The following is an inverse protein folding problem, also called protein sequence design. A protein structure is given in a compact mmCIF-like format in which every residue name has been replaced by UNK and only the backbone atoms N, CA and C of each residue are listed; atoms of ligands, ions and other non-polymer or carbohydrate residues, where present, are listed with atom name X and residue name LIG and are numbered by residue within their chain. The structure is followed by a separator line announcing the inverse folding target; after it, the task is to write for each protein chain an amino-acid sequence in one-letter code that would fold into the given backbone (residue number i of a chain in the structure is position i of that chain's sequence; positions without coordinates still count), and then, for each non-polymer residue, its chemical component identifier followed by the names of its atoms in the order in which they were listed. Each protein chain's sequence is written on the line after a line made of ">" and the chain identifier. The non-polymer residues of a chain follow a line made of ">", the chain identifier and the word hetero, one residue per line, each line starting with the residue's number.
data_IF_512415450911
#
_entry.id   IF_512415450911
#
_cell.length_a   1.000
_cell.length_b   1.000
_cell.length_c   1.000
_cell.angle_alpha   90.00
_cell.angle_beta   90.00
_cell.angle_gamma   90.00
#
_symmetry.space_group_name_H-M   'P 1'
#
loop_
_entity.id
_entity.type
_entity.pdbx_description
1 polymer ?
#
# COMPACT_ATOMS: atom_id res chain seq x y z
N UNK A 1 18.50 18.33 12.57
CA UNK A 1 18.22 17.07 13.51
C UNK A 1 18.25 15.86 13.04
N UNK A 2 19.40 15.10 13.70
CA UNK A 2 19.20 13.56 12.63
C UNK A 2 18.34 12.57 13.64
N UNK A 3 17.91 11.58 13.29
CA UNK A 3 16.70 10.90 14.40
C UNK A 3 17.32 9.90 15.59
N UNK A 4 18.56 9.36 15.17
CA UNK A 4 19.55 8.95 16.54
C UNK A 4 20.51 9.80 17.03
N UNK A 5 20.43 11.05 16.63
CA UNK A 5 21.58 11.55 17.50
C UNK A 5 22.07 11.38 19.03
N UNK A 6 20.54 11.53 19.23
CA UNK A 6 20.77 10.75 20.60
C UNK A 6 21.47 9.46 21.42
N UNK A 7 21.19 8.21 20.37
CA UNK A 7 21.60 7.12 20.64
C UNK A 7 22.71 6.99 21.47
N UNK A 8 22.09 5.40 22.24
CA UNK A 8 22.76 4.73 23.09
C UNK A 8 22.60 3.23 22.89
N UNK A 9 23.36 2.36 23.12
CA UNK A 9 23.87 1.35 23.01
C UNK A 9 22.52 0.56 24.30
N UNK A 10 21.95 -0.42 23.85
CA UNK A 10 20.81 -0.74 24.67
C UNK A 10 19.51 -0.21 24.30
N UNK A 11 19.35 0.86 23.78
CA UNK A 11 18.16 1.55 23.53
C UNK A 11 17.44 0.55 22.14
N UNK A 12 16.06 0.19 22.61
CA UNK A 12 14.83 -0.49 21.78
C UNK A 12 14.37 0.46 20.98
N UNK A 13 14.58 -0.25 19.94
CA UNK A 13 14.12 0.30 18.21
C UNK A 13 13.68 -0.93 17.11
N UNK A 14 12.93 -0.54 16.32
CA UNK A 14 12.49 -1.07 15.02
C UNK A 14 13.18 -1.06 13.98
N UNK A 15 13.20 -1.85 12.92
CA UNK A 15 13.22 -1.83 12.05
C UNK A 15 12.49 -2.51 10.77
N UNK A 16 12.23 -2.05 9.64
CA UNK A 16 11.69 -2.87 8.42
C UNK A 16 12.43 -3.70 7.86
N UNK A 17 13.59 -3.61 8.21
CA UNK A 17 14.99 -4.53 7.58
C UNK A 17 15.23 -6.14 8.07
N UNK A 18 15.24 -5.68 9.79
CA UNK A 18 15.45 -6.58 10.60
C UNK A 18 13.95 -7.57 11.75
N UNK A 19 13.16 -6.17 11.71
CA UNK A 19 11.79 -6.57 12.49
C UNK A 19 11.20 -5.82 13.97
N UNK A 20 10.84 -6.15 14.25
CA UNK A 20 9.69 -5.93 15.97
C UNK A 20 11.85 -5.82 16.84
N UNK A 21 11.10 -5.25 18.12
CA UNK A 21 12.16 -5.84 19.10
C UNK A 21 13.24 -5.91 19.16
N UNK A 22 14.03 -4.93 18.32
CA UNK A 22 15.43 -4.64 18.17
C UNK A 22 16.02 -3.63 19.02
N UNK A 23 17.46 -4.11 18.97
CA UNK A 23 18.25 -2.89 20.43
C UNK A 23 19.39 -2.66 19.08
N UNK A 24 19.66 -1.65 19.91
CA UNK A 24 21.36 -0.70 19.15
C UNK A 24 22.41 -1.71 20.57
N UNK A 25 23.17 -2.69 19.51
CA UNK A 25 24.15 -3.30 20.41
C UNK A 25 26.01 -2.51 20.14
N UNK A 26 25.54 -1.91 18.83
CA UNK A 26 26.72 -1.04 18.90
C UNK A 26 27.18 0.23 18.22
N UNK A 27 27.77 1.60 18.73
CA UNK A 27 27.90 2.90 18.05
C UNK A 27 28.97 2.52 17.63
N UNK A 28 29.52 3.00 16.37
CA UNK A 28 30.66 3.67 15.93
C UNK A 28 30.90 4.97 15.87
N UNK A 29 31.53 5.87 16.37
CA UNK A 29 32.15 6.95 16.25
C UNK A 29 32.82 6.73 14.44
N UNK A 30 32.64 8.18 13.89
CA UNK A 30 32.91 8.62 12.80
C UNK A 30 32.88 7.77 11.35
N UNK A 31 31.70 6.68 11.45
CA UNK A 31 31.29 5.74 10.45
C UNK A 31 30.14 6.21 9.91
N UNK A 32 29.64 6.28 8.29
CA UNK A 32 28.75 6.99 7.88
C UNK A 32 27.53 5.68 8.54
N UNK A 33 27.65 4.12 8.57
CA UNK A 33 26.37 3.41 9.45
C UNK A 33 26.85 3.57 10.92
N UNK A 34 26.93 4.72 11.89
CA UNK A 34 27.83 4.49 12.83
C UNK A 34 26.58 3.50 14.18
N UNK A 35 25.16 3.81 13.66
CA UNK A 35 24.18 3.20 14.47
C UNK A 35 23.74 1.48 13.79
N UNK A 36 24.52 0.84 15.09
CA UNK A 36 24.63 -0.60 14.60
C UNK A 36 23.28 -1.35 15.70
N UNK A 37 22.04 -2.33 14.61
CA UNK A 37 21.16 -2.75 15.61
C UNK A 37 21.15 -4.12 15.08
N UNK A 38 20.91 -5.03 16.41
CA UNK A 38 20.73 -6.62 16.14
C UNK A 38 19.24 -6.86 16.54
N UNK A 39 18.32 -7.79 15.64
CA UNK A 39 17.44 -8.42 16.36
C UNK A 39 16.62 -10.06 15.30
N UNK A 40 15.71 -9.96 15.20
CA UNK A 40 15.57 -11.90 14.93
C UNK A 40 15.99 -12.44 12.84
N UNK A 41 16.18 -10.80 12.68
CA UNK A 41 16.87 -11.65 11.20
C UNK A 41 18.34 -11.13 11.12
N UNK A 42 18.80 -10.91 12.07
CA UNK A 42 20.38 -10.26 12.29
C UNK A 42 20.61 -8.88 12.79
N UNK A 43 21.61 -8.65 11.92
CA UNK A 43 22.37 -7.46 12.26
C UNK A 43 22.32 -6.09 11.08
N UNK A 44 21.96 -5.32 11.40
CA UNK A 44 22.81 -3.78 10.00
C UNK A 44 23.27 -2.87 10.64
N UNK A 45 23.95 -2.05 9.85
CA UNK A 45 24.40 -0.62 10.04
C UNK A 45 23.58 -0.04 9.72
N UNK A 46 23.24 1.63 10.45
CA UNK A 46 22.18 2.38 9.70
C UNK A 46 23.19 3.77 10.12
N UNK A 47 23.02 4.53 9.26
CA UNK A 47 23.26 6.24 9.90
C UNK A 47 22.27 6.59 11.09
N UNK A 48 22.83 7.94 11.14
CA UNK A 48 22.09 8.71 12.55
C UNK A 48 21.14 9.02 11.99
N UNK A 49 20.58 8.85 10.77
CA UNK A 49 19.34 9.20 10.38
C UNK A 49 17.79 7.82 10.00
N UNK A 50 18.67 6.63 10.46
CA UNK A 50 17.81 5.75 10.42
C UNK A 50 18.29 5.05 9.20
N UNK A 51 18.92 5.04 8.47
CA UNK A 51 18.75 4.55 7.04
C UNK A 51 19.79 3.36 6.80
N UNK A 52 19.11 2.44 6.06
CA UNK A 52 20.49 1.14 5.75
C UNK A 52 21.12 1.21 4.86
N UNK A 53 21.28 2.37 3.97
CA UNK A 53 21.58 3.05 2.52
C UNK A 53 21.80 4.08 2.30
N UNK A 54 23.82 4.77 2.34
CA UNK A 54 23.77 6.10 2.61
C UNK A 54 23.02 6.93 1.13
N UNK A 55 23.06 6.32 -0.24
CA UNK A 55 21.79 7.04 -0.93
C UNK A 55 20.19 7.11 -0.56
N UNK A 56 20.05 5.84 0.18
CA UNK A 56 18.46 5.67 0.83
C UNK A 56 18.20 6.98 1.45
N UNK A 57 16.90 7.85 0.86
CA UNK A 57 16.35 8.66 1.79
C UNK A 57 15.05 8.06 2.50
N UNK A 58 14.89 6.92 2.51
CA UNK A 58 13.77 6.44 3.51
C UNK A 58 14.54 6.20 4.58
N UNK A 59 14.15 6.58 5.91
CA UNK A 59 14.46 6.18 7.13
C UNK A 59 13.46 4.68 7.26
N UNK A 60 14.16 3.89 7.70
CA UNK A 60 13.70 2.64 8.11
C UNK A 60 13.69 2.13 9.33
N UNK A 61 14.79 2.44 9.85
CA UNK A 61 15.11 2.25 11.74
C UNK A 61 14.14 3.33 12.50
N UNK A 62 13.47 2.80 13.51
CA UNK A 62 12.96 3.65 14.24
C UNK A 62 13.08 3.44 16.29
N UNK A 63 12.72 4.16 16.73
CA UNK A 63 12.30 4.16 18.35
C UNK A 63 11.22 3.65 18.46
N UNK A 64 11.61 2.30 19.77
CA UNK A 64 10.86 2.22 20.47
C UNK A 64 10.86 0.34 19.85
N UNK A 65 9.20 -0.70 20.44
CA UNK A 65 9.85 -1.85 20.54
C UNK A 65 8.65 -2.75 18.69
N UNK A 66 8.25 -1.62 18.13
CA UNK A 66 7.09 -1.66 17.32
C UNK A 66 7.47 -1.15 16.20
N UNK A 67 6.82 -1.71 14.94
CA UNK A 67 7.04 -0.76 13.86
C UNK A 67 5.98 0.08 13.48
N UNK A 68 5.74 1.15 12.95
CA UNK A 68 5.23 2.80 12.82
C UNK A 68 4.17 1.84 11.55
N UNK A 69 2.76 1.94 12.25
CA UNK A 69 1.58 1.31 11.53
C UNK A 69 1.59 3.11 10.72
N UNK A 70 1.38 2.91 9.21
CA UNK A 70 1.20 3.79 8.64
C UNK A 70 -0.21 3.31 8.13
N UNK A 71 -1.24 4.16 7.39
CA UNK A 71 -2.37 4.23 6.68
C UNK A 71 -2.21 4.21 5.12
N UNK A 72 -1.84 3.11 4.81
CA UNK A 72 -2.33 3.40 2.60
C UNK A 72 -2.89 3.93 2.24
N UNK A 73 -3.33 5.07 1.69
CA UNK A 73 -4.21 5.20 1.57
C UNK A 73 -4.71 4.81 -0.03
N UNK A 74 -5.91 3.94 -0.34
CA UNK A 74 -6.56 3.50 -1.11
C UNK A 74 -5.96 4.22 -2.75
N UNK A 75 -5.83 3.39 -3.63
CA UNK A 75 -5.28 3.73 -4.59
C UNK A 75 -6.32 4.98 -5.80
N UNK A 76 -5.97 5.98 -6.17
CA UNK A 76 -7.21 7.16 -7.10
C UNK A 76 -7.38 6.07 -8.04
N UNK A 77 -8.41 6.36 -7.84
CA UNK A 77 -9.35 5.48 -8.98
C UNK A 77 -10.04 6.73 -9.94
N UNK A 78 -10.38 6.42 -11.04
CA UNK A 78 -10.41 7.59 -12.03
C UNK A 78 -11.90 8.28 -11.86
N UNK A 79 -12.12 9.37 -11.70
CA UNK A 79 -13.63 9.67 -11.94
C UNK A 79 -14.55 9.15 -12.71
N UNK A 80 -15.70 8.64 -12.69
CA UNK A 80 -16.39 8.25 -13.66
C UNK A 80 -18.29 8.39 -13.50
N UNK A 81 -19.14 8.66 -13.89
CA UNK A 81 -20.42 8.80 -13.56
C UNK A 81 -21.21 7.72 -13.72
N UNK A 82 -21.96 6.95 -12.71
CA UNK A 82 -22.81 6.13 -12.52
C UNK A 82 -23.23 5.77 -14.11
N UNK A 83 -23.61 4.96 -14.14
CA UNK A 83 -24.39 3.67 -15.42
C UNK A 83 -23.34 4.15 -16.81
N UNK A 84 -21.78 4.69 -16.17
CA UNK A 84 -20.81 4.13 -17.45
C UNK A 84 -20.46 3.03 -17.88
N UNK A 85 -20.95 3.12 -18.86
CA UNK A 85 -20.46 1.82 -20.23
C UNK A 85 -19.28 1.07 -19.74
N UNK A 86 -18.88 -0.32 -19.42
CA UNK A 86 -17.68 -0.90 -19.33
C UNK A 86 -17.68 -2.10 -19.77
N UNK A 87 -16.44 -3.12 -19.88
CA UNK A 87 -16.17 -3.99 -20.44
C UNK A 87 -15.47 -4.74 -18.81
N UNK A 88 -15.80 -5.68 -18.17
CA UNK A 88 -15.45 -6.74 -17.24
C UNK A 88 -14.94 -7.78 -17.36
N UNK A 89 -13.71 -8.03 -16.64
CA UNK A 89 -13.62 -9.85 -16.82
C UNK A 89 -12.95 -10.49 -15.73
N UNK A 90 -13.21 -12.00 -15.65
CA UNK A 90 -12.77 -12.85 -15.14
C UNK A 90 -11.12 -13.07 -15.11
N UNK A 91 -10.76 -14.07 -14.13
CA UNK A 91 -9.32 -14.27 -14.39
C UNK A 91 -9.27 -15.39 -15.42
N UNK A 92 -10.04 -15.92 -15.93
CA UNK A 92 -10.41 -16.70 -17.36
C UNK A 92 -10.09 -15.98 -18.21
N UNK A 93 -10.15 -14.57 -18.55
CA UNK A 93 -10.36 -13.68 -19.59
C UNK A 93 -11.63 -13.71 -20.06
N UNK A 94 -13.08 -13.97 -19.47
CA UNK A 94 -14.22 -14.00 -20.29
C UNK A 94 -15.28 -13.03 -19.28
N UNK A 95 -14.93 -12.05 -20.89
CA UNK A 95 -15.48 -10.56 -20.96
C UNK A 95 -17.21 -10.64 -21.06
N UNK A 96 -17.31 -9.61 -19.99
CA UNK A 96 -18.59 -9.26 -20.09
C UNK A 96 -19.45 -7.80 -19.93
N UNK A 97 -20.30 -7.46 -20.51
CA UNK A 97 -20.89 -5.94 -20.90
C UNK A 97 -21.43 -5.69 -19.78
N UNK A 98 -21.10 -4.37 -18.71
CA UNK A 98 -22.06 -3.99 -17.47
C UNK A 98 -22.06 -2.70 -18.01
N UNK A 99 -22.32 -2.21 -16.43
CA UNK A 99 -22.43 -0.43 -16.41
C UNK A 99 -21.85 -0.15 -14.77
N UNK A 100 -20.85 0.74 -14.68
CA UNK A 100 -20.93 1.35 -13.74
C UNK A 100 -21.27 1.96 -12.55
N UNK A 101 -21.35 1.71 -11.34
CA UNK A 101 -21.62 2.16 -10.15
C UNK A 101 -20.84 2.95 -9.17
N UNK A 102 -19.65 2.01 -8.86
CA UNK A 102 -18.73 3.04 -7.75
C UNK A 102 -17.05 2.15 -7.64
N UNK A 103 -16.54 2.89 -6.87
CA UNK A 103 -15.49 1.89 -6.65
C UNK A 103 -15.31 1.25 -5.46
N UNK A 104 -14.60 0.04 -4.96
CA UNK A 104 -15.09 -0.13 -3.76
C UNK A 104 -13.31 0.21 -3.28
N UNK A 105 -13.62 0.09 -1.76
CA UNK A 105 -12.06 0.46 -0.89
C UNK A 105 -10.62 0.11 -0.95
N UNK A 106 -10.87 -1.16 -1.98
CA UNK A 106 -9.81 -1.87 -2.79
C UNK A 106 -9.04 -1.32 -4.03
N UNK A 107 -10.19 -0.15 -4.38
CA UNK A 107 -10.08 0.53 -6.09
C UNK A 107 -10.64 -0.46 -7.33
N UNK A 108 -11.57 -1.17 -6.92
CA UNK A 108 -11.98 -2.52 -7.97
C UNK A 108 -13.26 -1.50 -8.59
N UNK A 109 -13.68 -1.58 -9.41
CA UNK A 109 -15.01 -1.70 -10.04
C UNK A 109 -16.31 -2.34 -9.17
N UNK A 110 -16.89 -1.90 -9.10
CA UNK A 110 -18.28 -2.02 -8.53
C UNK A 110 -19.29 -1.67 -9.91
N UNK A 111 -19.78 -2.90 -10.53
CA UNK A 111 -20.52 -2.94 -11.32
C UNK A 111 -22.02 -3.47 -11.13
N UNK A 112 -23.23 -2.86 -11.29
CA UNK A 112 -24.80 -3.36 -11.86
C UNK A 112 -24.31 -5.01 -12.20
N UNK A 113 -25.36 -5.85 -11.64
CA UNK A 113 -25.45 -7.03 -12.32
C UNK A 113 -25.85 -7.30 -13.34
N UNK A 114 -25.94 -8.36 -14.32
CA UNK A 114 -27.00 -8.70 -15.62
C UNK A 114 -26.78 -7.54 -16.69
N UNK A 115 -26.28 -6.68 -16.32
CA UNK A 115 -26.53 -5.78 -17.92
C UNK A 115 -27.76 -4.48 -17.07
N UNK A 116 -27.83 -4.79 -15.87
CA UNK A 116 -28.69 -3.36 -15.25
C UNK A 116 -27.98 -2.52 -15.16
N UNK A 117 -28.93 -0.86 -15.06
CA UNK A 117 -28.07 0.47 -14.69
C UNK A 117 -29.17 0.70 -13.49
N UNK A 118 -28.37 2.02 -12.92
CA UNK A 118 -28.95 2.51 -11.44
C UNK A 118 -30.59 2.63 -11.66
N UNK A 119 -31.05 2.73 -13.31
CA UNK A 119 -32.42 2.69 -13.32
C UNK A 119 -33.54 1.17 -12.79
N UNK A 120 -32.38 0.40 -12.99
CA UNK A 120 -33.50 -1.04 -12.83
C UNK A 120 -32.42 -2.16 -11.84
N UNK A 121 -31.79 -1.73 -11.39
CA UNK A 121 -31.29 -2.14 -9.98
C UNK A 121 -32.00 -1.67 -9.01
N UNK A 122 -33.01 -2.47 -7.90
CA UNK A 122 -33.55 -2.54 -7.59
C UNK A 122 -32.99 -1.80 -6.08
N UNK A 123 -33.14 -0.37 -5.44
CA UNK A 123 -31.67 -0.22 -4.41
C UNK A 123 -31.87 -0.66 -3.13
N UNK A 124 -32.53 -1.80 -3.13
CA UNK A 124 -32.02 -3.09 -1.90
C UNK A 124 -31.19 -4.26 -2.50
N UNK A 125 -29.54 -3.80 -1.90
CA UNK A 125 -28.65 -4.57 -1.19
C UNK A 125 -27.72 -5.92 -2.25
N UNK A 126 -28.62 -6.11 -3.35
CA UNK A 126 -28.57 -7.48 -4.30
C UNK A 126 -27.85 -7.27 -5.27
N UNK A 127 -27.33 -6.43 -6.00
CA UNK A 127 -27.09 -6.43 -7.67
C UNK A 127 -26.25 -5.03 -7.74
N UNK A 128 -24.83 -5.73 -7.22
CA UNK A 128 -23.70 -5.58 -7.97
C UNK A 128 -22.54 -6.64 -7.46
N UNK A 129 -21.59 -6.74 -8.25
CA UNK A 129 -20.50 -7.75 -8.08
C UNK A 129 -18.96 -6.16 -8.73
N UNK A 130 -18.02 -6.80 -7.67
CA UNK A 130 -16.88 -6.71 -7.95
C UNK A 130 -15.86 -7.05 -8.86
N UNK A 131 -15.28 -6.01 -9.97
CA UNK A 131 -14.12 -6.63 -10.71
C UNK A 131 -12.64 -6.13 -10.39
N UNK A 132 -11.68 -6.68 -10.50
CA UNK A 132 -10.60 -6.20 -10.64
C UNK A 132 -9.72 -5.82 -11.82
N UNK A 133 -10.49 -6.73 -13.06
CA UNK A 133 -9.99 -6.29 -14.21
C UNK A 133 -11.55 -5.69 -15.32
N UNK A 134 -11.18 -4.53 -15.94
CA UNK A 134 -11.93 -3.43 -15.95
C UNK A 134 -11.52 -2.53 -17.74
N UNK A 135 -12.08 -2.08 -18.59
CA UNK A 135 -11.73 -0.99 -19.22
C UNK A 135 -12.82 -0.44 -19.74
N UNK A 136 -13.09 1.08 -20.03
CA UNK A 136 -14.17 1.72 -20.72
C UNK A 136 -14.53 0.96 -21.75
N UNK A 137 -16.05 1.14 -22.30
CA UNK A 137 -16.29 0.86 -23.59
C UNK A 137 -16.07 1.56 -24.56
N UNK A 138 -15.84 1.04 -25.93
CA UNK A 138 -15.51 2.45 -26.55
C UNK A 138 -16.58 1.73 -28.03
N UNK A 139 -17.16 2.51 -28.19
CA UNK A 139 -17.81 2.55 -29.67
C UNK A 139 -17.55 2.32 -30.55
N UNK A 140 -16.42 1.44 -31.29
CA UNK A 140 -16.07 1.70 -32.62
C UNK A 140 -17.05 2.94 -33.69
N UNK A 141 -16.80 4.41 -33.74
CA UNK A 141 -17.38 4.81 -34.76
C UNK A 141 -17.72 4.13 -36.14
N UNK A 142 -18.16 3.56 -36.50
CA UNK A 142 -18.91 3.37 -38.06
C UNK A 142 -18.62 4.51 -38.79
#
# INVERSE_FOLDING_TARGET
>A
MSYFENAKVGDKVCSFEIGEDCEIFSITADAVYCIHISGNCGTHGYTVDGCIFKGGHAQTAFYGSKLPVFDIPPPPVPEMAIDTPVIVWNRKGCKFYQYFNRFDEDGKIMCFTNGKTSFSSNHAGETEISWKHWELYKEDKS
#
